data_IF_468598741930
#
_entry.id   IF_468598741930
#
_cell.length_a   1.000
_cell.length_b   1.000
_cell.length_c   1.000
_cell.angle_alpha   90.00
_cell.angle_beta   90.00
_cell.angle_gamma   90.00
#
_symmetry.space_group_name_H-M   'P 1'
#
loop_
_entity.id
_entity.type
_entity.pdbx_description
1 polymer ?
#
# COMPACT_ATOMS: atom_id res chain seq x y z
N UNK A 1 -7.26 -12.76 -7.88
CA UNK A 1 -6.73 -11.43 -8.25
C UNK A 1 -6.25 -10.29 -7.10
N UNK A 2 -6.90 -10.59 -5.72
CA UNK A 2 -6.38 -10.42 -4.41
C UNK A 2 -4.82 -9.79 -4.06
N UNK A 3 -3.90 -10.65 -4.49
CA UNK A 3 -2.61 -10.50 -4.13
C UNK A 3 -2.20 -9.10 -5.09
N UNK A 4 -2.56 -8.62 -6.43
CA UNK A 4 -2.35 -8.00 -7.11
C UNK A 4 -2.67 -6.36 -6.71
N UNK A 5 -3.66 -6.65 -6.00
CA UNK A 5 -4.21 -5.42 -5.11
C UNK A 5 -3.48 -5.01 -3.99
N UNK A 6 -2.91 -6.36 -3.33
CA UNK A 6 -1.90 -6.32 -2.05
C UNK A 6 -0.53 -5.13 -2.75
N UNK A 7 -0.42 -5.51 -3.88
CA UNK A 7 0.94 -4.95 -4.18
C UNK A 7 0.94 -3.57 -4.45
N UNK A 8 -0.36 -3.41 -5.36
CA UNK A 8 -0.92 -1.62 -5.70
C UNK A 8 -0.99 -0.67 -4.07
N UNK A 9 -1.36 -1.50 -2.95
CA UNK A 9 -1.38 -0.93 -1.87
C UNK A 9 0.12 -0.45 -1.00
N UNK A 10 0.91 -1.69 -1.13
CA UNK A 10 2.45 -1.74 -0.79
C UNK A 10 2.94 -0.54 -1.60
N UNK A 11 2.40 -0.37 -2.79
CA UNK A 11 3.08 0.56 -3.83
C UNK A 11 3.01 2.20 -3.28
N UNK A 12 1.26 2.34 -2.98
CA UNK A 12 0.41 3.58 -2.56
C UNK A 12 1.45 3.46 -1.43
N UNK A 13 1.88 2.94 -0.48
CA UNK A 13 2.52 3.28 0.90
C UNK A 13 3.88 3.81 0.89
N UNK A 14 4.45 3.01 0.07
CA UNK A 14 5.65 3.39 -0.57
C UNK A 14 5.71 4.98 -0.58
N UNK A 15 5.10 5.35 -1.60
CA UNK A 15 4.65 6.74 -2.36
C UNK A 15 4.58 8.02 -1.35
N UNK A 16 3.32 7.15 -0.27
CA UNK A 16 2.79 8.42 0.00
C UNK A 16 2.03 8.05 1.90
N UNK A 17 3.18 7.87 2.59
CA UNK A 17 3.35 6.87 3.97
C UNK A 17 2.36 8.20 4.63
N UNK A 18 2.58 9.29 4.53
CA UNK A 18 1.77 10.59 5.31
C UNK A 18 0.81 10.88 4.72
N UNK A 19 -0.11 10.83 3.46
CA UNK A 19 -1.20 11.19 2.74
C UNK A 19 -2.11 10.94 3.85
N UNK A 20 -2.90 11.66 3.91
CA UNK A 20 -4.31 11.14 4.90
C UNK A 20 -5.53 10.27 3.61
N UNK A 21 -5.95 9.43 3.54
CA UNK A 21 -6.75 8.61 2.99
C UNK A 21 -8.34 8.64 3.92
N UNK A 22 -9.43 8.78 2.90
CA UNK A 22 -10.29 8.52 3.84
C UNK A 22 -11.00 7.06 4.32
N UNK A 23 -11.17 6.90 5.36
CA UNK A 23 -11.76 5.39 6.09
C UNK A 23 -13.03 5.51 6.45
N UNK A 24 -13.72 4.71 6.34
CA UNK A 24 -15.54 4.30 6.72
C UNK A 24 -14.94 3.86 8.26
N UNK A 25 -15.19 4.23 9.05
CA UNK A 25 -15.18 3.77 10.31
C UNK A 25 -16.50 3.84 11.27
N UNK A 26 -16.97 2.91 11.13
CA UNK A 26 -18.68 2.56 11.64
C UNK A 26 -19.31 3.51 11.03
N UNK A 27 -19.59 4.61 10.98
CA UNK A 27 -20.28 5.48 10.30
C UNK A 27 -20.33 6.76 10.20
N UNK A 28 -18.38 7.20 10.57
CA UNK A 28 -17.75 8.43 10.37
C UNK A 28 -16.87 8.09 9.20
N UNK A 29 -16.13 9.04 8.87
CA UNK A 29 -15.67 9.28 7.69
C UNK A 29 -14.38 10.16 8.18
N UNK A 30 -13.48 9.44 8.58
CA UNK A 30 -12.22 10.05 9.38
C UNK A 30 -10.88 9.64 8.21
N UNK A 31 -10.26 10.89 8.31
CA UNK A 31 -9.07 10.88 7.72
C UNK A 31 -7.39 10.35 8.19
N UNK A 32 -7.33 9.12 7.91
CA UNK A 32 -5.99 8.72 8.41
C UNK A 32 -4.92 8.34 7.48
N UNK A 33 -4.00 8.26 7.99
CA UNK A 33 -2.55 8.65 7.73
C UNK A 33 -2.37 7.07 6.75
N UNK A 34 -1.98 6.83 5.91
CA UNK A 34 -2.14 6.02 4.91
C UNK A 34 -0.82 4.66 5.76
N UNK A 35 -0.14 4.90 6.05
CA UNK A 35 0.75 4.61 7.09
C UNK A 35 -0.11 3.67 7.77
N UNK A 36 -0.80 4.15 8.63
CA UNK A 36 -1.49 3.48 9.86
C UNK A 36 -2.30 2.33 9.06
N UNK A 37 -2.95 2.65 8.13
CA UNK A 37 -4.31 2.24 7.93
C UNK A 37 -3.84 1.23 7.25
N UNK A 38 -2.54 1.11 6.28
CA UNK A 38 -2.08 0.24 5.42
C UNK A 38 -1.55 -1.11 5.63
N UNK A 39 -0.23 -0.25 6.82
CA UNK A 39 0.34 -0.85 7.90
C UNK A 39 -0.34 -1.97 8.95
N UNK A 40 -1.51 -1.33 9.56
CA UNK A 40 -1.91 -2.41 10.05
C UNK A 40 -3.04 -3.17 9.64
N UNK A 41 -3.09 -3.13 8.29
CA UNK A 41 -3.60 -4.03 7.52
C UNK A 41 -2.37 -4.93 6.96
N UNK A 42 -1.31 -5.13 6.85
CA UNK A 42 -0.10 -5.76 6.67
C UNK A 42 -0.20 -6.59 7.56
N UNK A 43 -0.12 -5.85 8.82
CA UNK A 43 0.10 -6.76 10.01
C UNK A 43 -0.65 -7.54 10.03
N UNK A 44 -1.92 -7.40 10.46
CA UNK A 44 -2.91 -8.39 10.16
C UNK A 44 -2.50 -9.52 9.22
N UNK A 45 -2.16 -9.30 8.05
CA UNK A 45 -1.72 -10.54 7.01
C UNK A 45 -1.26 -11.02 7.14
N UNK A 46 0.09 -10.54 8.42
CA UNK A 46 1.08 -11.54 8.91
C UNK A 46 0.75 -12.47 10.17
N UNK A 47 0.20 -11.67 10.94
CA UNK A 47 -0.41 -12.22 12.24
C UNK A 47 -2.02 -13.80 11.71
N UNK A 48 -2.37 -13.81 10.61
CA UNK A 48 -3.31 -14.44 9.79
C UNK A 48 -2.66 -15.91 8.95
N UNK A 49 -1.48 -15.38 8.33
CA UNK A 49 -0.79 -16.40 7.70
C UNK A 49 -0.07 -17.28 9.14
N UNK A 50 0.40 -17.09 10.15
CA UNK A 50 0.56 -16.81 11.22
C UNK A 50 0.29 -17.88 11.92
N UNK A 51 -1.44 -18.02 11.98
CA UNK A 51 -2.42 -18.95 12.44
C UNK A 51 -3.23 -19.63 11.24
N UNK A 52 -3.03 -19.47 10.47
CA UNK A 52 -3.41 -19.91 8.76
C UNK A 52 -3.83 -21.45 8.67
N UNK A 53 -4.86 -22.29 8.88
CA UNK A 53 -4.92 -23.64 9.31
C UNK A 53 -4.84 -23.84 7.41
N UNK A 54 -4.30 -25.11 7.01
CA UNK A 54 -4.40 -26.12 5.49
C UNK A 54 -5.88 -25.89 4.89
N UNK A 55 -6.89 -25.25 5.61
CA UNK A 55 -8.38 -25.17 5.05
C UNK A 55 -8.75 -23.18 5.16
N UNK A 56 -7.77 -22.66 5.00
CA UNK A 56 -8.06 -21.23 5.14
C UNK A 56 -8.48 -20.74 3.82
N UNK A 57 -9.40 -20.27 3.02
CA UNK A 57 -9.66 -19.92 1.62
C UNK A 57 -9.25 -18.45 1.58
N UNK A 58 -8.21 -17.94 2.67
CA UNK A 58 -7.85 -16.38 2.22
C UNK A 58 -6.34 -16.87 1.84
N UNK A 59 -5.64 -16.59 0.68
CA UNK A 59 -4.25 -16.29 0.35
C UNK A 59 -3.21 -15.47 1.01
N UNK A 60 -3.13 -15.92 2.37
CA UNK A 60 -2.59 -14.80 2.76
C UNK A 60 -1.09 -14.30 2.69
N UNK A 61 -0.16 -15.71 2.64
CA UNK A 61 1.20 -15.47 1.58
C UNK A 61 1.45 -14.98 0.17
N UNK A 62 0.35 -14.54 -0.61
CA UNK A 62 -0.04 -14.00 -1.86
C UNK A 62 -0.33 -12.58 -1.40
N UNK A 63 -0.95 -12.14 -0.13
CA UNK A 63 -1.36 -10.56 -0.02
C UNK A 63 0.34 -10.35 0.43
N UNK A 64 0.82 -10.96 1.22
CA UNK A 64 2.47 -10.15 1.90
C UNK A 64 3.19 -10.66 0.54
N UNK A 65 3.59 -11.01 0.00
CA UNK A 65 4.30 -11.09 -1.12
C UNK A 65 4.24 -10.39 -2.30
N UNK A 66 2.92 -9.91 -2.35
CA UNK A 66 2.14 -8.84 -3.24
C UNK A 66 2.68 -7.32 -2.97
N UNK A 67 2.11 -6.98 -1.29
CA UNK A 67 2.38 -5.88 -0.70
C UNK A 67 3.69 -5.87 -0.99
N UNK A 68 4.86 -6.52 -0.48
CA UNK A 68 6.29 -6.58 -0.12
C UNK A 68 6.45 -6.34 -1.71
N UNK A 69 6.63 -6.96 -2.91
CA UNK A 69 7.21 -6.29 -4.11
C UNK A 69 6.65 -5.34 -4.64
N UNK A 70 5.33 -4.86 -4.10
CA UNK A 70 4.94 -3.73 -4.85
C UNK A 70 5.34 -2.11 -4.22
N UNK A 71 5.42 -2.79 -2.68
CA UNK A 71 6.42 -1.89 -1.83
C UNK A 71 7.41 -1.28 -2.37
N UNK A 72 8.47 -2.03 -2.24
CA UNK A 72 10.19 -2.16 -2.74
C UNK A 72 10.08 -2.06 -4.56
N UNK A 73 9.43 -1.84 -5.45
CA UNK A 73 8.94 -1.65 -6.75
C UNK A 73 8.98 -0.01 -6.53
N UNK A 74 7.72 0.32 -5.88
CA UNK A 74 7.56 2.01 -5.99
C UNK A 74 8.82 2.43 -5.82
N UNK A 75 9.16 1.99 -3.87
CA UNK A 75 10.45 2.61 -3.16
C UNK A 75 11.29 3.14 -4.27
N UNK A 76 11.39 2.04 -4.77
CA UNK A 76 12.98 2.13 -6.23
C UNK A 76 12.55 2.87 -7.12
N UNK A 77 11.14 3.50 -7.64
CA UNK A 77 10.88 4.17 -8.60
C UNK A 77 11.09 5.65 -8.23
N UNK A 78 10.37 6.13 -7.19
CA UNK A 78 10.03 7.02 -6.37
C UNK A 78 11.24 8.27 -6.34
N UNK A 79 12.57 7.37 -6.22
CA UNK A 79 13.95 8.18 -6.32
C UNK A 79 13.99 8.25 -7.29
N UNK A 80 13.30 7.84 -8.83
CA UNK A 80 14.07 8.54 -10.01
C UNK A 80 13.10 9.53 -10.90
N UNK A 81 12.41 9.85 -10.16
CA UNK A 81 11.40 10.99 -10.78
C UNK A 81 11.78 12.48 -10.40
N UNK A 82 12.91 13.13 -11.34
CA UNK A 82 12.64 14.67 -11.27
C UNK A 82 11.79 15.23 -10.86
N UNK A 83 11.86 15.82 -9.72
CA UNK A 83 11.09 17.11 -9.87
C UNK A 83 10.49 18.32 -9.99
N UNK A 84 11.58 18.69 -10.72
CA UNK A 84 11.40 19.79 -11.39
C UNK A 84 12.02 19.26 -13.24
N UNK A 85 10.88 19.33 -14.05
CA UNK A 85 11.15 20.13 -16.04
C UNK A 85 9.54 19.82 -16.46
N UNK A 86 8.44 20.22 -15.87
CA UNK A 86 7.22 19.69 -16.53
C UNK A 86 6.49 21.77 -16.57
N UNK A 87 6.79 22.30 -15.78
CA UNK A 87 6.47 23.62 -16.19
C UNK A 87 6.87 24.84 -16.44
N UNK A 88 8.63 24.44 -16.79
CA UNK A 88 9.34 25.61 -17.48
C UNK A 88 9.40 25.46 -18.90
N UNK A 89 8.61 24.43 -19.20
CA UNK A 89 8.79 24.08 -20.94
C UNK A 89 8.00 24.93 -21.44
N UNK A 90 6.61 25.66 -20.50
CA UNK A 90 5.62 26.50 -20.96
C UNK A 90 5.33 27.74 -21.07
N UNK A 91 7.00 28.52 -20.59
CA UNK A 91 6.54 30.19 -20.74
C UNK A 91 7.05 30.59 -22.19
N UNK A 92 7.46 30.19 -23.54
CA UNK A 92 8.00 31.01 -23.94
C UNK A 92 6.53 30.82 -25.46
#
# INVERSE_FOLDING_TARGET
ASGAIAGILGGYLAAFPGTRILVLVFYFILRVPALIVLGGWFVIQLLNASSASSTSDVAWFAHIAGFVVGYVLMRQWKNKIPSKRVYEQWEY
#
